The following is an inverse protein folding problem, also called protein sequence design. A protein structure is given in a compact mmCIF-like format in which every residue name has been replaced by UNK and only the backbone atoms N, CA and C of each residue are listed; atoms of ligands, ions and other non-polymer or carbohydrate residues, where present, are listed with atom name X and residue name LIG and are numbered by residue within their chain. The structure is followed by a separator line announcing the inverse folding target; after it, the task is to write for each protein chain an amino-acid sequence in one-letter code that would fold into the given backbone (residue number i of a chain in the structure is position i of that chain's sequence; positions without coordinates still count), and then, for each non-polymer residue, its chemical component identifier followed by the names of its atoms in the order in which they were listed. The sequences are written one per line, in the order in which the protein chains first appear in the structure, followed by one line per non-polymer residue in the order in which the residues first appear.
data_IF_997595852816
#
_entry.id   IF_997595852816
#
_cell.length_a   1.000
_cell.length_b   1.000
_cell.length_c   1.000
_cell.angle_alpha   90.00
_cell.angle_beta   90.00
_cell.angle_gamma   90.00
#
_symmetry.space_group_name_H-M   'P 1'
#
loop_
_entity.id
_entity.type
_entity.pdbx_description
1 polymer ?
#
# COMPACT_ATOMS: atom_id res chain seq x y z
N UNK A 1 20.72 -32.23 21.35
CA UNK A 1 21.85 -31.25 20.44
C UNK A 1 22.89 -30.70 21.30
N UNK A 2 24.07 -31.00 20.94
CA UNK A 2 25.10 -30.06 21.37
C UNK A 2 26.27 -29.59 20.24
N UNK A 3 26.57 -28.57 21.12
CA UNK A 3 26.99 -27.47 20.28
C UNK A 3 27.98 -27.85 19.02
N UNK A 4 28.85 -28.93 19.22
CA UNK A 4 29.73 -29.33 18.18
C UNK A 4 28.95 -30.44 17.19
N UNK A 5 27.13 -31.09 17.29
CA UNK A 5 26.56 -31.44 16.37
C UNK A 5 26.20 -30.46 15.32
N UNK A 6 25.79 -29.36 16.05
CA UNK A 6 25.12 -27.93 15.77
C UNK A 6 26.20 -27.65 14.26
N UNK A 7 27.35 -27.39 14.88
CA UNK A 7 28.35 -26.54 14.29
C UNK A 7 28.92 -27.59 12.70
N UNK A 8 29.06 -29.02 13.16
CA UNK A 8 29.37 -29.86 12.00
C UNK A 8 28.30 -29.79 11.13
N UNK A 9 27.01 -29.66 11.65
CA UNK A 9 25.73 -29.88 10.57
C UNK A 9 26.32 -28.42 9.25
N UNK A 10 26.26 -27.40 10.27
CA UNK A 10 26.59 -25.88 9.70
C UNK A 10 27.27 -26.07 8.72
N UNK A 11 28.62 -26.18 9.00
CA UNK A 11 30.07 -26.64 8.31
C UNK A 11 29.58 -27.53 6.80
N UNK A 12 28.42 -28.45 7.60
CA UNK A 12 28.28 -29.32 5.58
C UNK A 12 27.64 -28.42 5.17
N UNK A 13 26.35 -27.39 5.64
CA UNK A 13 25.77 -26.39 4.96
C UNK A 13 26.18 -25.61 4.20
N UNK A 14 27.79 -25.55 4.28
CA UNK A 14 28.14 -24.53 3.68
C UNK A 14 28.95 -24.84 2.15
N UNK A 15 28.26 -24.21 1.13
CA UNK A 15 28.93 -24.25 -0.20
C UNK A 15 30.29 -23.54 -0.32
N UNK A 16 31.00 -22.70 0.62
CA UNK A 16 32.18 -22.37 0.80
C UNK A 16 32.96 -22.86 0.91
N UNK A 17 32.79 -23.90 1.64
CA UNK A 17 33.92 -24.94 2.02
C UNK A 17 34.10 -26.01 0.92
N UNK A 18 33.12 -26.07 0.12
CA UNK A 18 33.60 -26.78 -1.22
C UNK A 18 33.88 -26.15 -2.49
N UNK A 19 33.94 -25.07 -2.54
CA UNK A 19 34.35 -24.14 -3.05
C UNK A 19 35.64 -24.00 -3.59
N UNK A 20 36.58 -24.54 -4.24
CA UNK A 20 38.12 -24.60 -4.48
C UNK A 20 38.06 -23.28 -5.47
N UNK A 21 37.84 -22.20 -5.35
CA UNK A 21 38.30 -20.90 -5.97
C UNK A 21 39.10 -20.50 -6.26
N UNK A 22 39.60 -20.43 -7.23
CA UNK A 22 40.80 -20.11 -8.03
C UNK A 22 41.18 -18.63 -7.45
N UNK A 23 42.12 -17.97 -6.96
CA UNK A 23 42.41 -16.80 -6.14
C UNK A 23 42.37 -15.69 -7.68
N UNK A 24 41.60 -14.88 -7.12
CA UNK A 24 40.99 -13.98 -8.14
C UNK A 24 42.11 -12.89 -8.56
N UNK A 25 42.13 -12.96 -10.28
CA UNK A 25 43.31 -12.07 -10.45
C UNK A 25 42.68 -10.64 -10.66
N UNK A 26 43.00 -9.45 -9.57
CA UNK A 26 42.23 -8.32 -9.63
C UNK A 26 42.33 -7.27 -10.56
N UNK A 27 43.27 -7.47 -11.25
CA UNK A 27 43.23 -7.25 -12.69
C UNK A 27 42.10 -7.67 -13.39
N UNK A 28 41.46 -9.08 -13.98
CA UNK A 28 40.71 -9.28 -14.71
C UNK A 28 39.68 -8.90 -14.41
N UNK A 29 39.38 -8.84 -12.95
CA UNK A 29 37.90 -8.26 -12.46
C UNK A 29 37.48 -7.16 -12.83
N UNK A 30 38.48 -6.33 -12.50
CA UNK A 30 38.62 -4.53 -13.27
C UNK A 30 37.83 -4.18 -14.64
N UNK A 31 38.81 -5.42 -15.52
CA UNK A 31 38.32 -5.39 -16.91
C UNK A 31 36.97 -5.81 -17.07
N UNK A 32 36.57 -6.60 -16.73
CA UNK A 32 35.10 -7.15 -16.28
C UNK A 32 34.00 -6.71 -15.87
N UNK A 33 34.31 -5.38 -15.27
CA UNK A 33 33.61 -4.27 -14.89
C UNK A 33 33.25 -3.18 -15.97
N UNK A 34 34.37 -3.15 -16.58
CA UNK A 34 34.52 -2.18 -17.67
C UNK A 34 33.93 -2.43 -18.70
N UNK A 35 33.57 -3.65 -19.26
CA UNK A 35 33.19 -4.37 -20.38
C UNK A 35 31.92 -4.86 -20.54
N UNK A 36 31.15 -4.18 -19.92
CA UNK A 36 29.57 -4.24 -19.87
C UNK A 36 29.32 -3.74 -21.56
N UNK A 37 29.60 -5.02 -22.13
CA UNK A 37 29.27 -4.57 -24.02
C UNK A 37 27.68 -4.52 -23.90
N UNK A 38 27.26 -3.06 -24.48
CA UNK A 38 26.24 -2.72 -24.47
C UNK A 38 25.64 -3.33 -26.00
N UNK A 39 25.94 -4.49 -25.93
CA UNK A 39 24.98 -5.16 -27.60
C UNK A 39 23.05 -4.65 -27.53
N UNK A 40 23.32 -3.42 -27.63
CA UNK A 40 21.64 -3.07 -28.33
C UNK A 40 21.47 -3.96 -29.52
N UNK A 41 20.84 -5.30 -29.49
CA UNK A 41 20.35 -5.76 -31.03
C UNK A 41 19.58 -4.95 -31.51
N UNK A 42 19.93 -4.31 -32.39
CA UNK A 42 19.56 -3.36 -33.05
C UNK A 42 18.91 -4.65 -34.75
N UNK A 43 17.92 -4.46 -34.24
CA UNK A 43 17.39 -5.81 -35.82
C UNK A 43 17.11 -4.65 -37.12
N UNK A 44 17.60 -4.62 -38.37
CA UNK A 44 17.28 -3.58 -39.15
C UNK A 44 15.94 -3.59 -40.13
N UNK A 45 15.32 -2.24 -39.92
CA UNK A 45 14.43 -2.10 -40.98
C UNK A 45 14.15 -2.71 -42.35
N UNK A 46 12.42 -2.30 -42.22
CA UNK A 46 11.91 -1.57 -43.79
C UNK A 46 11.15 -0.94 -43.81
N UNK A 47 11.04 0.20 -45.10
CA UNK A 47 10.33 1.16 -45.28
C UNK A 47 8.75 1.19 -45.79
N UNK A 48 7.72 1.86 -45.20
CA UNK A 48 6.94 2.19 -45.79
C UNK A 48 5.99 3.66 -46.09
N UNK A 49 5.44 3.76 -46.99
CA UNK A 49 5.61 5.53 -47.49
C UNK A 49 4.03 5.71 -47.08
N UNK A 50 4.05 6.84 -46.79
CA UNK A 50 2.93 7.61 -46.06
C UNK A 50 1.61 7.62 -47.19
N UNK A 51 0.11 7.13 -46.88
CA UNK A 51 -1.02 7.55 -47.27
C UNK A 51 -1.35 8.10 -45.96
N UNK A 52 -2.13 9.51 -46.52
CA UNK A 52 -2.80 10.64 -45.62
C UNK A 52 -4.59 10.03 -45.61
N UNK A 53 -4.79 10.89 -44.75
CA UNK A 53 -6.31 10.99 -44.32
C UNK A 53 -7.74 10.00 -44.06
N UNK A 54 -8.02 9.69 -42.71
CA UNK A 54 -9.27 10.37 -42.45
C UNK A 54 -9.31 10.28 -41.14
N UNK A 55 -9.90 11.42 -40.87
CA UNK A 55 -10.35 11.68 -39.32
C UNK A 55 -11.43 10.99 -39.06
N UNK A 56 -12.04 10.45 -37.71
CA UNK A 56 -13.04 10.52 -37.73
C UNK A 56 -13.11 10.72 -35.42
N UNK A 57 -13.33 12.13 -34.90
CA UNK A 57 -14.04 12.66 -33.81
C UNK A 57 -14.91 11.29 -33.42
N UNK A 58 -14.76 11.21 -32.04
CA UNK A 58 -16.04 10.75 -31.26
C UNK A 58 -15.58 11.57 -29.80
N UNK A 59 -16.18 12.59 -29.28
CA UNK A 59 -16.52 13.39 -27.82
C UNK A 59 -17.15 12.59 -27.28
N UNK A 60 -16.72 11.76 -26.47
CA UNK A 60 -18.09 11.39 -25.28
C UNK A 60 -18.11 12.82 -24.11
N UNK A 61 -18.86 13.63 -24.04
CA UNK A 61 -18.62 14.69 -23.29
C UNK A 61 -19.67 13.87 -22.49
N UNK A 62 -19.03 13.36 -21.34
CA UNK A 62 -20.30 13.62 -19.86
C UNK A 62 -19.81 14.79 -19.17
N UNK A 63 -21.18 15.10 -19.24
CA UNK A 63 -21.99 16.27 -18.67
C UNK A 63 -22.09 15.33 -17.02
N UNK A 64 -21.30 15.71 -16.33
CA UNK A 64 -21.95 15.62 -14.85
C UNK A 64 -21.51 17.24 -14.28
N UNK A 65 -23.05 17.96 -14.08
CA UNK A 65 -23.09 18.98 -13.51
C UNK A 65 -22.53 18.82 -12.11
N UNK A 66 -21.82 20.03 -12.11
CA UNK A 66 -21.11 20.42 -10.65
C UNK A 66 -20.37 21.80 -10.70
N UNK A 67 -20.99 23.05 -11.00
CA UNK A 67 -20.32 23.83 -10.75
C UNK A 67 -19.53 24.66 -10.03
N UNK A 68 -18.23 24.82 -9.73
CA UNK A 68 -17.51 25.69 -9.16
C UNK A 68 -17.86 27.25 -9.82
N UNK A 69 -18.64 27.71 -9.90
CA UNK A 69 -18.74 29.19 -9.63
C UNK A 69 -18.03 29.95 -8.34
N UNK A 70 -16.83 30.46 -9.05
CA UNK A 70 -15.71 31.51 -7.54
C UNK A 70 -16.54 32.63 -7.59
N UNK A 71 -17.63 32.86 -6.96
CA UNK A 71 -18.45 33.98 -7.16
C UNK A 71 -18.68 34.31 -5.50
N UNK A 72 -17.79 34.95 -4.58
CA UNK A 72 -18.41 35.66 -3.38
C UNK A 72 -19.83 36.49 -3.67
N UNK A 73 -21.00 35.87 -2.70
CA UNK A 73 -22.28 36.15 -2.23
C UNK A 73 -22.46 35.50 -1.08
N UNK A 74 -22.72 36.02 -0.49
CA UNK A 74 -23.71 36.02 1.30
C UNK A 74 -25.04 35.83 1.29
N UNK A 75 -25.27 34.67 2.52
CA UNK A 75 -26.91 34.90 2.73
C UNK A 75 -27.53 33.65 1.97
N UNK A 76 -27.35 32.82 3.42
CA UNK A 76 -28.65 32.24 4.14
C UNK A 76 -29.75 31.08 2.88
N UNK A 77 -29.43 29.82 3.49
CA UNK A 77 -30.89 28.70 3.26
C UNK A 77 -30.13 27.98 3.92
N UNK A 78 -31.01 27.55 5.03
CA UNK A 78 -31.10 26.35 5.85
C UNK A 78 -31.31 24.83 4.98
N UNK A 79 -30.29 24.56 4.78
CA UNK A 79 -30.29 23.30 4.35
C UNK A 79 -29.15 22.66 4.95
N UNK A 80 -29.86 21.31 5.77
CA UNK A 80 -28.53 20.38 6.38
C UNK A 80 -27.93 19.94 5.42
N UNK A 81 -26.66 20.75 4.61
CA UNK A 81 -25.91 19.69 4.15
C UNK A 81 -24.96 19.15 4.95
N UNK A 82 -25.01 17.55 5.03
CA UNK A 82 -24.70 16.87 5.64
C UNK A 82 -23.41 16.69 4.77
N UNK A 83 -22.31 17.28 5.42
CA UNK A 83 -21.08 17.42 5.86
C UNK A 83 -20.94 15.94 5.98
N UNK A 84 -20.25 14.74 4.63
CA UNK A 84 -20.02 13.50 5.26
C UNK A 84 -18.73 13.74 6.05
N UNK A 85 -19.64 12.83 7.56
CA UNK A 85 -18.84 12.90 8.80
C UNK A 85 -17.15 11.78 8.31
N UNK A 86 -16.35 12.68 7.94
CA UNK A 86 -15.18 12.58 8.35
C UNK A 86 -14.37 12.19 9.38
N UNK A 87 -13.97 10.91 9.30
CA UNK A 87 -12.90 10.11 10.51
C UNK A 87 -11.78 10.74 10.06
N UNK A 88 -11.00 10.91 11.43
CA UNK A 88 -9.59 11.76 11.13
C UNK A 88 -8.56 10.26 11.87
N UNK A 89 -7.44 9.84 11.37
CA UNK A 89 -6.90 8.85 11.91
C UNK A 89 -5.08 9.51 11.74
N UNK A 90 -4.53 8.81 12.19
CA UNK A 90 -2.94 9.28 12.43
C UNK A 90 -2.20 8.09 12.50
N UNK A 91 -1.55 8.09 11.49
CA UNK A 91 -0.35 6.89 11.34
C UNK A 91 0.71 7.20 12.20
N UNK A 92 1.22 6.66 12.92
CA UNK A 92 2.13 6.60 14.19
C UNK A 92 3.31 5.86 13.48
N UNK A 93 4.77 6.33 13.62
CA UNK A 93 5.59 5.97 13.35
C UNK A 93 6.29 4.75 14.63
N UNK A 94 7.06 3.81 14.37
CA UNK A 94 7.92 2.84 14.83
C UNK A 94 6.96 1.69 15.51
N UNK A 95 6.63 1.00 14.50
CA UNK A 95 7.15 -0.57 15.37
C UNK A 95 8.35 -0.59 15.21
N UNK A 96 8.51 -1.38 16.93
CA UNK A 96 9.76 -1.46 17.37
C UNK A 96 10.59 -2.38 16.49
N UNK A 97 11.67 -3.14 16.50
CA UNK A 97 12.55 -4.27 15.47
C UNK A 97 11.75 -5.34 15.36
N UNK A 98 10.76 -5.72 15.65
CA UNK A 98 9.71 -6.61 15.17
C UNK A 98 9.74 -6.73 13.40
N UNK A 99 9.81 -7.96 12.76
CA UNK A 99 9.27 -8.16 11.60
C UNK A 99 7.65 -8.25 11.67
N UNK A 100 6.86 -7.65 10.61
CA UNK A 100 6.03 -7.12 10.62
C UNK A 100 4.77 -9.08 10.32
N UNK A 101 4.39 -9.16 11.12
CA UNK A 101 3.55 -10.28 10.97
C UNK A 101 1.99 -10.04 10.02
N UNK A 102 1.73 -11.21 9.39
CA UNK A 102 0.33 -10.78 9.10
C UNK A 102 -0.63 -11.14 10.08
N UNK A 103 -1.81 -10.89 9.31
CA UNK A 103 -3.61 -10.51 10.57
C UNK A 103 -3.65 -11.78 10.67
N UNK A 104 -3.73 -12.15 11.82
CA UNK A 104 -4.60 -13.90 11.87
C UNK A 104 -5.79 -13.47 12.63
N UNK A 105 -6.90 -13.62 12.64
CA UNK A 105 -8.24 -14.25 13.62
C UNK A 105 -8.08 -13.61 15.06
N UNK A 106 -6.83 -14.19 15.84
CA UNK A 106 -6.73 -14.02 17.05
C UNK A 106 -6.10 -12.74 17.15
N UNK A 107 -4.99 -12.19 16.72
CA UNK A 107 -4.39 -11.21 16.70
C UNK A 107 -5.37 -9.55 16.44
N UNK A 108 -6.72 -10.46 15.45
CA UNK A 108 -7.48 -9.09 15.21
C UNK A 108 -8.06 -9.07 16.04
N UNK A 109 -8.54 -10.02 17.02
CA UNK A 109 -9.49 -10.46 18.39
C UNK A 109 -9.07 -9.11 19.28
N UNK A 110 -7.50 -9.75 19.80
CA UNK A 110 -6.62 -9.26 20.85
C UNK A 110 -6.88 -7.34 20.48
N UNK A 111 -7.34 -7.40 19.53
CA UNK A 111 -7.18 -5.80 19.34
C UNK A 111 -8.61 -5.64 18.85
N UNK A 112 -9.62 -6.05 18.95
CA UNK A 112 -10.61 -5.53 18.73
C UNK A 112 -11.33 -5.13 20.04
N UNK A 113 -11.27 -3.48 20.76
CA UNK A 113 -11.53 -3.42 21.23
C UNK A 113 -12.65 -2.12 21.74
N UNK A 114 -13.52 -1.67 23.00
CA UNK A 114 -14.47 -0.24 22.35
C UNK A 114 -13.89 0.96 21.84
N UNK A 115 -12.50 0.92 21.63
CA UNK A 115 -11.35 2.35 20.66
C UNK A 115 -10.86 1.74 19.58
N UNK A 116 -11.58 0.77 18.88
CA UNK A 116 -10.98 0.20 18.07
C UNK A 116 -12.29 0.09 16.47
N UNK A 117 -10.76 1.17 15.74
CA UNK A 117 -11.98 1.56 14.01
C UNK A 117 -11.06 0.33 13.53
N UNK A 118 -12.19 -0.43 12.34
CA UNK A 118 -11.77 -1.61 11.57
C UNK A 118 -12.55 -1.36 10.30
N UNK A 119 -12.43 -1.24 9.15
CA UNK A 119 -12.75 -1.26 8.15
C UNK A 119 -11.86 -1.44 7.03
N UNK A 120 -12.91 -2.23 5.94
CA UNK A 120 -12.30 -1.83 4.47
C UNK A 120 -12.77 -0.18 3.78
N UNK A 121 -11.87 0.22 2.90
CA UNK A 121 -12.07 0.83 2.31
C UNK A 121 -10.99 0.75 0.59
N UNK A 122 -11.25 2.40 -0.05
CA UNK A 122 -10.67 2.24 -1.39
C UNK A 122 -9.60 4.20 -1.27
N UNK A 123 -9.30 4.18 -1.15
CA UNK A 123 -8.06 5.29 -1.64
C UNK A 123 -8.72 6.39 -3.23
N UNK A 124 -9.40 7.32 -2.19
CA UNK A 124 -9.65 7.74 -3.28
C UNK A 124 -8.74 9.13 -3.87
N UNK A 125 -8.18 9.63 -2.62
CA UNK A 125 -7.04 10.86 -2.72
C UNK A 125 -5.82 10.39 -1.87
N UNK A 126 -4.42 10.72 -2.65
CA UNK A 126 -3.58 11.05 -1.72
C UNK A 126 -2.76 12.45 -1.82
N UNK A 127 -2.40 13.53 -0.93
CA UNK A 127 -2.02 15.09 -1.05
C UNK A 127 -1.30 14.79 -0.05
N UNK A 128 0.00 15.48 -0.20
CA UNK A 128 1.06 15.20 0.70
C UNK A 128 1.12 14.13 2.31
N UNK A 129 1.09 14.32 3.65
CA UNK A 129 1.15 13.60 4.15
C UNK A 129 -0.33 13.21 4.36
N UNK A 130 -1.28 13.19 4.04
CA UNK A 130 -2.20 12.71 4.03
C UNK A 130 -2.98 11.69 2.80
N UNK A 131 -3.54 10.79 3.34
CA UNK A 131 -4.41 9.62 2.51
C UNK A 131 -6.00 9.71 2.83
N UNK A 132 -6.74 9.63 1.74
CA UNK A 132 -8.22 9.87 1.95
C UNK A 132 -8.65 8.36 1.54
N UNK A 133 -9.67 7.36 2.31
CA UNK A 133 -10.27 6.60 2.04
C UNK A 133 -11.76 7.05 1.70
N UNK A 134 -12.30 6.13 0.78
CA UNK A 134 -14.11 6.01 0.98
C UNK A 134 -14.12 4.84 1.63
N UNK A 135 -14.78 4.84 2.88
CA UNK A 135 -14.99 3.46 3.48
C UNK A 135 -16.51 2.80 2.61
N UNK A 136 -15.96 1.33 2.51
CA UNK A 136 -16.70 0.62 1.59
C UNK A 136 -17.71 -0.09 3.01
N UNK A 137 -16.74 -0.76 3.74
CA UNK A 137 -17.59 -1.72 4.77
C UNK A 137 -16.99 -1.26 6.22
N UNK A 138 -17.47 -1.18 7.48
CA UNK A 138 -17.20 -0.90 8.52
C UNK A 138 -17.19 -2.75 9.74
N UNK A 139 -16.64 -2.95 9.94
CA UNK A 139 -16.33 -4.38 10.41
C UNK A 139 -16.34 -4.08 12.72
N UNK A 140 -16.12 -2.58 12.55
CA UNK A 140 -16.62 -2.43 14.28
C UNK A 140 -17.67 -1.06 14.15
N UNK A 141 -18.21 -0.68 15.04
CA UNK A 141 -19.44 0.74 15.09
C UNK A 141 -18.63 2.06 14.76
N UNK A 142 -19.06 2.11 13.33
CA UNK A 142 -18.34 3.40 12.81
C UNK A 142 -19.69 3.72 12.03
N UNK A 143 -19.66 5.02 11.36
CA UNK A 143 -21.00 5.46 10.56
C UNK A 143 -19.91 6.34 9.59
N UNK A 144 -18.97 6.39 9.73
CA UNK A 144 -18.01 7.50 9.01
C UNK A 144 -18.38 6.96 7.29
N UNK A 145 -18.78 7.51 6.05
CA UNK A 145 -18.25 7.43 4.58
C UNK A 145 -17.21 7.46 4.00
N UNK A 146 -15.99 8.40 5.02
CA UNK A 146 -14.81 8.82 4.86
C UNK A 146 -14.04 8.38 5.64
N UNK A 147 -12.99 8.25 5.69
CA UNK A 147 -11.69 8.18 6.74
C UNK A 147 -10.15 9.20 6.17
N UNK A 148 -9.69 9.91 6.45
CA UNK A 148 -8.66 10.60 6.30
C UNK A 148 -7.63 10.18 7.29
N UNK A 149 -6.68 9.40 6.82
CA UNK A 149 -5.59 9.32 7.67
C UNK A 149 -4.42 10.34 7.28
N UNK A 150 -4.05 11.10 8.41
CA UNK A 150 -2.28 11.67 8.16
C UNK A 150 -1.56 11.32 8.94
N UNK A 151 -0.79 12.29 8.93
CA UNK A 151 0.92 12.09 8.98
C UNK A 151 1.72 10.87 8.56
N UNK A 152 1.43 10.54 7.14
CA UNK A 152 1.82 9.06 6.39
C UNK A 152 3.09 9.12 5.88
N UNK A 153 4.18 10.35 6.16
CA UNK A 153 5.22 10.47 5.99
C UNK A 153 5.98 9.77 7.68
N UNK A 154 5.33 9.36 8.37
CA UNK A 154 6.52 8.88 9.34
C UNK A 154 6.33 7.16 9.74
N UNK A 155 5.94 7.08 8.47
CA UNK A 155 5.99 5.20 8.23
C UNK A 155 7.14 5.04 7.04
N UNK A 156 8.16 4.82 8.19
CA UNK A 156 9.71 4.60 7.71
C UNK A 156 9.31 3.53 6.82
N UNK A 157 9.70 3.73 5.36
CA UNK A 157 9.65 3.17 4.35
C UNK A 157 8.67 1.55 4.32
N UNK A 158 7.80 1.43 3.19
CA UNK A 158 7.10 0.31 3.32
C UNK A 158 5.88 0.29 2.51
N UNK A 159 4.68 1.45 3.24
CA UNK A 159 3.69 1.58 2.79
C UNK A 159 3.26 3.12 1.99
N UNK A 160 3.21 2.74 0.18
CA UNK A 160 2.83 3.18 -0.44
C UNK A 160 1.32 3.59 -0.81
N UNK A 161 0.83 4.54 -0.84
CA UNK A 161 -0.76 4.49 -1.61
C UNK A 161 -0.87 5.47 -2.16
N UNK A 162 -1.82 4.55 -3.78
CA UNK A 162 -2.12 4.73 -4.87
C UNK A 162 -3.91 4.89 -4.78
N UNK A 163 -4.31 6.30 -5.68
CA UNK A 163 -5.81 6.52 -5.39
C UNK A 163 -6.29 5.16 -6.33
N UNK A 164 -7.23 4.96 -5.90
CA UNK A 164 -7.68 3.03 -6.51
C UNK A 164 -7.68 1.76 -5.07
N UNK A 165 -6.05 2.18 -4.62
CA UNK A 165 -6.31 0.64 -3.54
C UNK A 165 -6.84 0.87 -2.77
N UNK A 166 -7.09 -0.47 -2.82
CA UNK A 166 -8.15 -1.15 -1.71
C UNK A 166 -7.68 -1.83 -0.54
N UNK A 167 -8.03 -1.70 0.63
CA UNK A 167 -7.66 -2.06 1.59
C UNK A 167 -7.88 -2.16 3.11
N UNK A 168 -7.30 -2.95 3.89
CA UNK A 168 -8.29 -3.30 4.94
C UNK A 168 -7.42 -2.35 6.04
N UNK A 169 -8.02 -1.58 7.53
CA UNK A 169 -7.53 -1.08 7.91
C UNK A 169 -8.21 -1.29 9.32
N UNK A 170 -7.36 -1.38 10.60
CA UNK A 170 -7.38 -1.62 12.15
C UNK A 170 -6.54 -0.15 12.44
N UNK A 171 -7.54 0.67 13.45
CA UNK A 171 -6.86 1.86 14.12
C UNK A 171 -7.40 1.79 15.12
N UNK A 172 -6.55 1.66 16.63
CA UNK A 172 -6.81 1.55 17.77
C UNK A 172 -6.62 3.15 18.76
N UNK A 173 -7.47 4.05 19.15
CA UNK A 173 -7.45 5.22 19.86
C UNK A 173 -7.15 6.02 18.87
N UNK A 174 -7.47 5.72 17.84
CA UNK A 174 -7.38 6.97 16.17
C UNK A 174 -6.01 6.47 15.68
N UNK A 175 -5.21 5.78 15.72
CA UNK A 175 -3.92 5.65 15.66
C UNK A 175 -3.66 4.50 14.74
N UNK A 176 -2.96 4.15 13.77
CA UNK A 176 -2.29 3.48 12.92
C UNK A 176 -1.06 3.34 12.85
N UNK A 177 -0.77 2.02 13.41
CA UNK A 177 0.91 1.56 13.44
C UNK A 177 1.02 1.17 12.29
N UNK A 178 2.11 0.88 11.81
CA UNK A 178 3.23 0.78 10.87
C UNK A 178 3.16 -0.70 10.35
N UNK A 179 2.99 -2.10 11.55
CA UNK A 179 2.76 -3.32 11.23
C UNK A 179 1.47 -3.82 12.06
N UNK A 180 0.92 -3.54 13.08
CA UNK A 180 0.05 -4.16 14.03
C UNK A 180 -1.31 -3.77 13.38
N UNK A 181 -1.79 -1.89 12.56
CA UNK A 181 -2.72 -1.96 12.61
C UNK A 181 -2.58 -0.98 11.35
N UNK A 182 -2.00 -1.78 10.43
CA UNK A 182 -1.43 -1.04 9.17
C UNK A 182 -2.59 -1.62 7.97
N UNK A 183 -2.75 -0.93 6.49
CA UNK A 183 -3.37 -0.74 5.80
C UNK A 183 -2.82 -2.45 4.87
N UNK A 184 -3.87 -3.14 4.18
CA UNK A 184 -3.67 -4.76 3.99
C UNK A 184 -4.39 -4.51 2.92
N UNK A 185 -3.60 -4.85 1.38
CA UNK A 185 -4.65 -4.90 0.16
C UNK A 185 -4.86 -6.08 -0.46
N UNK A 186 -4.88 -7.42 0.54
CA UNK A 186 -5.10 -8.85 -0.22
C UNK A 186 -6.82 -8.83 0.37
N UNK A 187 -7.51 -8.83 -0.68
CA UNK A 187 -8.95 -9.07 -1.12
C UNK A 187 -9.58 -10.92 -0.12
N UNK A 188 -8.08 -11.61 -0.26
CA UNK A 188 -8.58 -12.56 0.79
C UNK A 188 -8.45 -12.70 1.78
N UNK A 189 -8.26 -11.11 2.62
CA UNK A 189 -8.71 -11.36 4.24
C UNK A 189 -9.90 -10.40 4.48
N UNK A 190 -11.19 -9.84 4.00
CA UNK A 190 -12.27 -10.10 4.37
C UNK A 190 -12.81 -10.93 5.23
N UNK A 191 -12.65 -12.63 4.79
CA UNK A 191 -13.22 -13.37 5.77
C UNK A 191 -12.08 -13.14 7.16
N UNK A 192 -11.34 -12.92 7.18
CA UNK A 192 -10.62 -12.86 8.63
C UNK A 192 -11.30 -11.85 9.52
N UNK A 193 -11.72 -10.47 8.76
CA UNK A 193 -12.01 -9.10 8.94
C UNK A 193 -13.24 -9.37 9.79
N UNK A 194 -13.89 -10.43 8.80
CA UNK A 194 -15.52 -11.02 9.53
C UNK A 194 -15.50 -11.55 10.88
N UNK A 195 -14.53 -12.88 10.61
CA UNK A 195 -14.34 -14.06 11.75
C UNK A 195 -14.06 -13.41 13.20
N UNK A 196 -13.05 -12.04 13.02
CA UNK A 196 -12.64 -11.37 13.93
C UNK A 196 -13.46 -9.85 14.86
N UNK A 197 -13.89 -9.58 14.00
CA UNK A 197 -14.57 -8.07 14.47
C UNK A 197 -16.35 -8.55 14.75
N UNK A 198 -16.71 -9.28 13.47
CA UNK A 198 -18.66 -9.45 13.45
C UNK A 198 -18.75 -11.04 14.49
N UNK A 199 -19.13 -10.52 15.53
CA UNK A 199 -19.52 -11.56 16.34
C UNK A 199 -20.60 -12.37 16.08
N UNK A 200 -20.28 -13.73 15.19
CA UNK A 200 -21.39 -14.13 15.55
C UNK A 200 -22.78 -14.05 16.40
N UNK A 201 -23.38 -13.40 16.59
CA UNK A 201 -24.37 -13.48 17.34
C UNK A 201 -24.81 -15.02 18.13
#
# INVERSE_FOLDING_TARGET
MNDEELLARLKAADPASAASTPPPVPHRLMEATMTVDTEVRTVPSSPHRPRRRLALVAAAVFTVAGGIAWGAVDFSDDTPSARPSALVLKAAGESGEARCAGPTVDSLRDRATGHTAAFEGTVTSVSGDQVTFKVDHWYTDGDASTVRVTNIEHWEDGITFHAGDHGFIVARNGSMGFCDNAFWTDPSLRGLFHRAFERRG
#
